data_IF_602221145590
#
_entry.id   IF_602221145590
#
_cell.length_a   1.000
_cell.length_b   1.000
_cell.length_c   1.000
_cell.angle_alpha   90.00
_cell.angle_beta   90.00
_cell.angle_gamma   90.00
#
_symmetry.space_group_name_H-M   'P 1'
#
loop_
_entity.id
_entity.type
_entity.pdbx_description
1 polymer ?
#
# COMPACT_ATOMS: atom_id res chain seq x y z
N UNK A 1 44.32 -24.27 -18.81
CA UNK A 1 43.13 -25.36 -19.06
C UNK A 1 41.67 -24.93 -18.08
N UNK A 2 40.74 -24.97 -19.44
CA UNK A 2 39.55 -24.29 -19.18
C UNK A 2 38.98 -24.61 -18.22
N UNK A 3 38.24 -24.51 -16.84
CA UNK A 3 37.66 -25.40 -16.07
C UNK A 3 36.11 -25.38 -16.75
N UNK A 4 36.09 -26.70 -16.79
CA UNK A 4 34.61 -26.96 -17.33
C UNK A 4 33.35 -26.14 -16.47
N UNK A 5 32.64 -25.55 -17.47
CA UNK A 5 31.43 -24.99 -16.80
C UNK A 5 31.03 -25.57 -16.19
N UNK A 6 30.46 -26.01 -14.59
CA UNK A 6 29.72 -27.33 -13.98
C UNK A 6 28.51 -25.97 -14.14
N UNK A 7 27.98 -26.98 -14.61
CA UNK A 7 25.75 -26.74 -14.86
C UNK A 7 25.75 -27.66 -14.15
N UNK A 8 24.54 -26.45 -12.52
CA UNK A 8 23.77 -27.09 -11.73
C UNK A 8 22.57 -28.29 -12.17
N UNK A 9 22.61 -27.63 -13.30
CA UNK A 9 21.10 -28.21 -13.79
C UNK A 9 20.84 -29.80 -14.66
N UNK A 10 22.05 -29.91 -15.37
CA UNK A 10 22.95 -31.12 -15.97
C UNK A 10 23.39 -32.36 -14.35
N UNK A 11 23.49 -31.49 -13.02
CA UNK A 11 23.94 -32.39 -12.33
C UNK A 11 23.08 -33.54 -11.68
N UNK A 12 23.15 -34.78 -11.77
CA UNK A 12 22.02 -35.44 -11.12
C UNK A 12 22.10 -35.09 -9.65
N UNK A 13 23.14 -34.98 -9.07
CA UNK A 13 22.71 -34.76 -7.54
C UNK A 13 21.96 -33.45 -7.57
N UNK A 14 22.34 -32.82 -7.72
CA UNK A 14 21.65 -31.04 -7.59
C UNK A 14 20.11 -31.49 -7.86
N UNK A 15 20.15 -32.18 -9.62
CA UNK A 15 18.44 -32.19 -9.95
C UNK A 15 17.67 -32.62 -8.47
N UNK A 16 17.92 -33.98 -8.18
CA UNK A 16 17.97 -35.12 -6.82
C UNK A 16 17.17 -34.27 -5.72
N UNK A 17 18.15 -33.81 -5.19
CA UNK A 17 18.07 -32.47 -3.96
C UNK A 17 16.95 -31.62 -4.21
N UNK A 18 17.06 -30.67 -5.35
CA UNK A 18 16.19 -29.87 -5.69
C UNK A 18 14.69 -30.44 -5.34
N UNK A 19 14.61 -31.57 -6.67
CA UNK A 19 13.14 -32.32 -6.98
C UNK A 19 12.84 -32.79 -5.42
N UNK A 20 13.31 -33.45 -4.61
CA UNK A 20 13.30 -33.92 -3.57
C UNK A 20 12.35 -32.68 -2.36
N UNK A 21 13.97 -31.33 -2.49
CA UNK A 21 13.31 -30.75 -1.60
C UNK A 21 11.63 -29.47 -1.93
N UNK A 22 11.77 -29.32 -3.41
CA UNK A 22 10.40 -29.03 -3.62
C UNK A 22 9.34 -29.94 -3.25
N UNK A 23 9.46 -31.26 -3.15
CA UNK A 23 8.11 -32.18 -3.21
C UNK A 23 7.96 -31.87 -1.71
N UNK A 24 8.55 -31.79 -0.64
CA UNK A 24 8.35 -31.41 0.86
C UNK A 24 8.12 -30.08 0.64
N UNK A 25 7.94 -29.35 -0.31
CA UNK A 25 7.52 -27.50 -0.13
C UNK A 25 5.77 -27.55 -0.65
N UNK A 26 5.40 -28.65 -1.84
CA UNK A 26 4.22 -28.77 -2.34
C UNK A 26 3.21 -29.48 -1.17
N UNK A 27 2.13 -29.25 -1.33
CA UNK A 27 1.21 -29.19 -0.20
C UNK A 27 0.96 -28.71 1.47
N UNK A 28 2.65 -27.97 1.99
CA UNK A 28 3.00 -27.32 2.60
C UNK A 28 3.06 -26.02 2.60
N UNK A 29 2.65 -25.03 3.17
CA UNK A 29 2.97 -23.57 2.93
C UNK A 29 2.11 -22.92 2.11
N UNK A 30 0.76 -23.29 1.19
CA UNK A 30 0.31 -22.65 0.63
C UNK A 30 1.10 -23.11 -0.92
N UNK A 31 1.71 -24.10 -1.05
CA UNK A 31 2.28 -24.40 -2.52
C UNK A 31 1.66 -25.77 -2.95
N UNK A 32 1.14 -25.22 -4.40
CA UNK A 32 0.64 -26.57 -5.33
C UNK A 32 1.34 -27.03 -5.84
N UNK A 33 0.50 -27.82 -6.90
CA UNK A 33 1.63 -28.78 -8.05
C UNK A 33 1.77 -27.70 -8.85
N UNK A 34 0.97 -26.56 -9.11
CA UNK A 34 1.69 -25.88 -10.27
C UNK A 34 2.74 -24.79 -10.21
N UNK A 35 3.04 -24.49 -8.70
CA UNK A 35 4.12 -23.94 -8.17
C UNK A 35 5.28 -24.79 -8.55
N UNK A 36 5.59 -25.76 -9.04
CA UNK A 36 6.68 -27.02 -8.75
C UNK A 36 7.69 -26.85 -9.49
N UNK A 37 7.28 -26.19 -11.39
CA UNK A 37 8.68 -25.47 -11.92
C UNK A 37 9.10 -24.49 -11.63
N UNK A 38 8.64 -23.82 -10.91
CA UNK A 38 9.23 -22.47 -10.17
C UNK A 38 9.75 -22.42 -9.31
N UNK A 39 9.76 -23.46 -8.76
CA UNK A 39 10.26 -23.79 -7.14
C UNK A 39 11.55 -24.31 -8.10
N UNK A 40 11.49 -25.06 -8.50
CA UNK A 40 12.75 -26.06 -9.13
C UNK A 40 13.84 -25.35 -9.86
N UNK A 41 12.80 -24.33 -10.36
CA UNK A 41 13.64 -23.54 -11.67
C UNK A 41 14.52 -22.42 -10.79
N UNK A 42 13.42 -21.30 -9.60
CA UNK A 42 14.67 -20.56 -8.79
C UNK A 42 15.82 -21.43 -7.83
N UNK A 43 15.53 -22.52 -7.34
CA UNK A 43 16.50 -23.38 -6.90
C UNK A 43 17.88 -23.37 -7.47
N UNK A 44 17.80 -23.93 -8.83
CA UNK A 44 19.00 -24.00 -9.70
C UNK A 44 19.46 -22.24 -9.59
N UNK A 45 18.93 -21.62 -9.83
CA UNK A 45 19.27 -20.39 -10.14
C UNK A 45 19.88 -19.70 -8.74
N UNK A 46 19.70 -19.96 -7.59
CA UNK A 46 20.09 -19.62 -6.59
C UNK A 46 21.51 -20.58 -5.84
N UNK A 47 21.32 -21.94 -7.14
CA UNK A 47 22.81 -22.62 -6.97
C UNK A 47 23.83 -22.12 -7.22
N UNK A 48 23.36 -22.08 -9.00
CA UNK A 48 23.91 -20.94 -10.06
C UNK A 48 24.97 -20.05 -9.23
N UNK A 49 24.12 -18.76 -8.73
CA UNK A 49 24.39 -17.71 -7.91
C UNK A 49 25.55 -17.83 -7.12
N UNK A 50 25.34 -19.22 -6.21
CA UNK A 50 26.28 -19.13 -5.26
C UNK A 50 27.52 -19.87 -5.66
N UNK A 51 27.59 -20.78 -6.54
CA UNK A 51 29.16 -21.81 -7.05
C UNK A 51 29.83 -20.58 -6.83
N UNK A 52 30.01 -19.23 -7.75
CA UNK A 52 31.66 -18.68 -7.36
C UNK A 52 32.02 -18.29 -6.31
N UNK A 53 31.19 -18.34 -4.70
CA UNK A 53 31.52 -18.43 -3.87
C UNK A 53 31.99 -19.73 -3.10
N UNK A 54 32.22 -20.93 -3.44
CA UNK A 54 32.64 -22.08 -3.51
C UNK A 54 33.76 -22.73 -3.13
N UNK A 55 34.16 -22.38 -1.94
CA UNK A 55 35.67 -22.78 -2.03
C UNK A 55 35.70 -24.23 -1.90
N UNK A 56 36.51 -25.29 -2.56
CA UNK A 56 37.29 -26.52 -2.13
C UNK A 56 37.69 -26.87 -1.43
N UNK A 57 38.25 -26.13 -0.67
CA UNK A 57 39.23 -26.32 0.37
C UNK A 57 39.01 -26.59 2.04
N UNK A 58 37.44 -25.50 1.72
CA UNK A 58 36.95 -25.89 3.29
C UNK A 58 35.34 -26.72 2.96
N UNK A 59 35.10 -27.68 2.05
CA UNK A 59 33.95 -28.72 1.86
C UNK A 59 33.79 -29.11 0.58
N UNK A 60 33.76 -30.19 0.47
CA UNK A 60 32.84 -31.00 -0.73
C UNK A 60 31.60 -30.16 -1.40
N UNK A 61 31.87 -30.45 -2.71
CA UNK A 61 30.52 -29.63 -3.44
C UNK A 61 29.37 -30.25 -3.13
N UNK A 62 28.69 -30.76 -2.77
CA UNK A 62 27.42 -31.81 -2.59
C UNK A 62 26.94 -30.95 -1.01
N UNK A 63 28.29 -31.10 -0.26
CA UNK A 63 27.61 -30.44 0.86
C UNK A 63 27.46 -28.97 1.01
N UNK A 64 28.44 -28.41 -0.14
CA UNK A 64 27.72 -27.03 -0.28
C UNK A 64 26.73 -26.46 -0.64
N UNK A 65 25.95 -27.44 -1.55
CA UNK A 65 24.98 -26.96 -2.50
C UNK A 65 23.77 -27.43 -1.89
N UNK A 66 23.97 -28.62 -1.07
CA UNK A 66 22.95 -29.18 0.19
C UNK A 66 22.74 -27.87 1.01
N UNK A 67 23.43 -27.16 1.78
CA UNK A 67 23.57 -25.90 2.61
C UNK A 67 22.67 -25.06 1.61
N UNK A 68 23.49 -24.61 0.59
CA UNK A 68 22.93 -23.53 -0.08
C UNK A 68 21.12 -23.95 -0.43
N UNK A 69 20.94 -24.97 -0.79
CA UNK A 69 19.17 -25.74 -1.23
C UNK A 69 18.59 -25.07 0.38
N UNK A 70 18.82 -25.71 1.47
CA UNK A 70 18.41 -26.08 2.75
C UNK A 70 18.06 -24.27 2.87
N UNK A 71 19.35 -23.31 3.11
CA UNK A 71 18.97 -22.52 3.65
C UNK A 71 17.86 -21.50 2.84
N UNK A 72 17.69 -21.77 1.39
CA UNK A 72 16.97 -21.04 0.46
C UNK A 72 15.48 -21.66 0.92
N UNK A 73 15.07 -23.19 1.12
CA UNK A 73 13.51 -23.47 1.03
C UNK A 73 13.42 -22.68 2.63
N UNK A 74 14.31 -22.82 3.67
CA UNK A 74 14.36 -22.14 4.70
C UNK A 74 13.75 -20.76 4.57
N UNK A 75 14.04 -20.05 3.92
CA UNK A 75 13.75 -18.63 3.46
C UNK A 75 12.69 -18.79 2.99
N UNK A 76 12.42 -19.60 1.56
CA UNK A 76 10.81 -19.85 1.28
C UNK A 76 10.31 -19.41 2.31
N UNK A 77 9.99 -20.42 3.29
CA UNK A 77 9.12 -21.11 4.20
C UNK A 77 8.53 -19.67 5.01
N UNK A 78 10.02 -18.96 5.63
CA UNK A 78 9.98 -18.10 6.42
C UNK A 78 9.67 -16.93 6.07
N UNK A 79 9.49 -16.81 5.26
CA UNK A 79 8.67 -14.98 3.91
C UNK A 79 7.68 -15.61 3.59
N UNK A 80 6.69 -16.75 3.85
CA UNK A 80 5.34 -17.44 3.35
C UNK A 80 4.52 -17.51 4.66
N UNK A 81 5.30 -17.72 6.06
CA UNK A 81 5.16 -17.91 7.08
C UNK A 81 5.13 -16.11 7.94
N UNK A 82 5.93 -15.28 7.33
CA UNK A 82 5.46 -13.60 7.44
C UNK A 82 4.43 -13.21 7.42
N UNK A 83 3.80 -12.50 8.56
CA UNK A 83 2.29 -12.38 9.41
C UNK A 83 1.67 -11.20 8.55
N UNK A 84 2.81 -10.64 7.26
CA UNK A 84 2.11 -9.70 5.99
C UNK A 84 1.52 -10.80 5.09
N UNK A 85 2.37 -12.07 4.42
CA UNK A 85 2.25 -12.85 3.64
C UNK A 85 1.77 -14.11 3.70
N UNK A 86 1.19 -14.44 4.97
CA UNK A 86 0.83 -15.92 5.94
C UNK A 86 -0.53 -16.33 4.68
N UNK A 87 -0.06 -17.02 4.06
CA UNK A 87 -0.96 -17.22 2.73
C UNK A 87 -2.33 -18.19 3.61
N UNK A 88 -2.27 -18.42 4.95
CA UNK A 88 -3.67 -18.73 5.50
C UNK A 88 -4.58 -17.83 6.09
N UNK A 89 -3.62 -16.59 6.47
CA UNK A 89 -5.05 -15.19 6.37
C UNK A 89 -5.41 -14.73 4.85
N UNK A 90 -5.26 -15.38 4.08
CA UNK A 90 -5.48 -15.03 2.85
C UNK A 90 -7.54 -15.75 2.41
N UNK A 91 -7.92 -14.72 2.31
CA UNK A 91 -9.33 -15.88 1.77
C UNK A 91 -9.78 -15.00 0.23
N UNK A 92 -10.30 -15.33 -0.57
CA UNK A 92 -11.25 -14.36 -1.61
C UNK A 92 -11.86 -13.41 -1.54
N UNK A 93 -11.75 -12.65 -1.78
CA UNK A 93 -13.07 -11.65 -2.08
C UNK A 93 -14.22 -12.12 -2.56
N UNK A 94 -14.38 -12.99 -3.27
CA UNK A 94 -15.96 -13.64 -3.71
C UNK A 94 -16.07 -14.93 -2.70
N UNK A 95 -15.64 -14.83 -1.71
CA UNK A 95 -16.17 -15.76 -0.22
C UNK A 95 -17.32 -15.23 -0.18
N UNK A 96 -18.68 -15.85 -0.08
CA UNK A 96 -19.56 -15.16 0.69
C UNK A 96 -19.85 -15.93 1.64
N UNK A 97 -19.91 -14.49 2.76
CA UNK A 97 -20.37 -14.33 4.25
C UNK A 97 -21.25 -13.41 4.64
N UNK A 98 -21.90 -14.49 4.83
CA UNK A 98 -23.09 -13.74 6.26
C UNK A 98 -22.97 -12.78 7.36
N UNK A 99 -23.81 -11.92 7.07
CA UNK A 99 -24.03 -10.71 7.76
C UNK A 99 -24.93 -11.21 8.19
N UNK A 100 -25.33 -10.76 9.30
CA UNK A 100 -26.84 -10.53 10.36
C UNK A 100 -27.19 -9.54 9.62
N UNK A 101 -28.27 -10.24 9.58
CA UNK A 101 -29.71 -9.14 8.99
C UNK A 101 -29.80 -9.03 7.40
N UNK A 102 -28.86 -9.39 6.34
CA UNK A 102 -29.11 -9.35 5.49
C UNK A 102 -28.66 -10.86 3.97
N UNK A 103 -28.54 -11.64 4.75
CA UNK A 103 -28.24 -12.85 4.07
C UNK A 103 -26.56 -12.94 3.57
N UNK A 104 -26.67 -14.04 2.74
CA UNK A 104 -24.98 -14.18 2.63
C UNK A 104 -24.84 -12.66 1.37
N UNK A 105 -23.37 -12.47 1.12
CA UNK A 105 -22.97 -11.31 0.59
C UNK A 105 -21.69 -11.51 0.13
N UNK A 106 -20.76 -11.62 -0.58
CA UNK A 106 -19.61 -11.41 -1.12
C UNK A 106 -18.71 -10.74 -0.17
N UNK A 107 -17.74 -11.32 0.60
CA UNK A 107 -16.44 -10.49 1.32
C UNK A 107 -16.53 -9.07 0.18
N UNK A 108 -15.92 -9.33 -0.49
CA UNK A 108 -16.25 -8.04 -1.70
C UNK A 108 -17.02 -6.63 -1.50
N UNK A 109 -17.90 -7.19 -1.06
CA UNK A 109 -19.32 -6.02 -0.84
C UNK A 109 -19.19 -5.42 0.23
N UNK A 110 -18.90 -6.23 1.40
CA UNK A 110 -18.36 -5.80 2.54
C UNK A 110 -17.62 -4.97 2.86
N UNK A 111 -16.41 -4.77 2.20
CA UNK A 111 -15.58 -3.95 2.18
C UNK A 111 -15.84 -2.38 1.57
N UNK A 112 -16.16 -1.43 2.16
CA UNK A 112 -16.80 -0.25 1.78
C UNK A 112 -15.57 1.29 2.11
N UNK A 113 -15.95 2.40 1.27
CA UNK A 113 -15.09 3.60 1.81
C UNK A 113 -14.52 3.45 3.40
N UNK A 114 -15.51 2.87 3.99
CA UNK A 114 -14.52 2.72 5.69
C UNK A 114 -13.64 2.35 5.85
N UNK A 115 -13.41 0.93 5.38
CA UNK A 115 -11.93 0.22 5.64
C UNK A 115 -10.89 0.88 4.37
N UNK A 116 -11.20 1.43 3.74
CA UNK A 116 -10.48 2.02 2.64
C UNK A 116 -9.83 3.13 3.79
N UNK A 117 -10.81 4.39 3.92
CA UNK A 117 -10.77 5.34 4.80
C UNK A 117 -9.34 5.40 5.90
N UNK A 118 -9.72 4.31 6.84
CA UNK A 118 -8.84 3.50 7.86
C UNK A 118 -7.49 3.38 7.28
N UNK A 119 -7.87 2.25 6.29
CA UNK A 119 -6.33 1.90 6.00
C UNK A 119 -5.45 2.94 5.49
N UNK A 120 -6.07 4.32 5.57
CA UNK A 120 -5.29 5.60 4.57
C UNK A 120 -4.86 6.40 5.73
N UNK A 121 -5.71 6.16 6.91
CA UNK A 121 -5.74 7.16 7.93
C UNK A 121 -6.69 8.49 7.90
N UNK A 122 -7.66 8.23 6.79
CA UNK A 122 -8.44 9.53 6.31
C UNK A 122 -9.67 9.63 7.27
N UNK A 123 -10.35 10.47 7.76
CA UNK A 123 -11.23 10.78 8.30
C UNK A 123 -12.15 11.20 7.64
N UNK A 124 -13.34 10.85 6.63
CA UNK A 124 -14.53 11.64 5.78
C UNK A 124 -15.46 11.95 6.78
N UNK A 125 -15.92 13.45 6.52
CA UNK A 125 -17.00 13.52 7.58
C UNK A 125 -18.07 13.50 6.71
N UNK A 126 -19.03 13.04 7.59
CA UNK A 126 -20.52 12.18 7.35
C UNK A 126 -21.38 13.16 6.04
N UNK A 127 -21.92 12.55 5.55
CA UNK A 127 -22.58 13.07 4.03
C UNK A 127 -23.52 14.07 4.73
N UNK A 128 -24.31 13.85 6.19
CA UNK A 128 -24.84 14.92 7.04
C UNK A 128 -24.01 16.17 7.47
N UNK A 129 -23.06 16.07 8.06
CA UNK A 129 -22.21 17.35 8.16
C UNK A 129 -21.52 17.99 7.03
N UNK A 130 -20.89 17.23 5.92
CA UNK A 130 -20.83 18.05 4.77
C UNK A 130 -22.09 19.22 3.94
N UNK A 131 -23.33 18.51 4.28
CA UNK A 131 -24.47 19.03 4.13
C UNK A 131 -24.38 20.70 4.44
N UNK A 132 -24.37 19.94 6.42
CA UNK A 132 -24.76 21.11 7.40
C UNK A 132 -23.58 22.38 7.25
N UNK A 133 -22.39 21.80 6.64
CA UNK A 133 -20.99 22.75 6.35
C UNK A 133 -21.32 23.76 4.86
N UNK A 134 -22.00 23.10 4.25
CA UNK A 134 -21.82 23.42 3.12
C UNK A 134 -23.30 25.00 3.31
N UNK A 135 -24.37 24.11 3.85
CA UNK A 135 -25.47 25.63 4.16
C UNK A 135 -25.16 26.50 5.04
N UNK A 136 -24.35 26.21 6.24
CA UNK A 136 -23.46 27.32 7.20
C UNK A 136 -22.76 28.22 6.23
N UNK A 137 -21.59 27.73 5.25
CA UNK A 137 -20.89 28.45 4.53
C UNK A 137 -21.65 29.42 3.55
N UNK A 138 -22.29 28.84 2.67
CA UNK A 138 -23.12 29.65 2.18
C UNK A 138 -24.08 30.82 2.78
N UNK A 139 -24.37 30.30 4.05
CA UNK A 139 -24.93 31.39 4.99
C UNK A 139 -23.59 32.72 5.19
N UNK A 140 -22.83 32.55 5.86
CA UNK A 140 -21.48 33.17 6.06
C UNK A 140 -21.16 34.31 4.35
N UNK A 141 -21.19 33.23 3.67
CA UNK A 141 -20.56 34.10 2.17
C UNK A 141 -21.42 34.94 2.19
N UNK A 142 -22.75 34.80 2.27
CA UNK A 142 -23.85 36.08 1.75
C UNK A 142 -23.73 36.84 2.41
N UNK A 143 -23.24 37.23 3.87
CA UNK A 143 -23.12 38.22 4.46
C UNK A 143 -21.72 39.10 3.92
N UNK A 144 -20.99 38.77 3.19
CA UNK A 144 -19.91 39.58 2.44
C UNK A 144 -20.05 40.05 1.65
N UNK A 145 -19.36 41.38 1.44
CA UNK A 145 -19.03 42.55 0.16
C UNK A 145 -18.99 41.19 -0.64
N UNK A 146 -19.20 41.93 -1.87
CA UNK A 146 -18.82 41.34 -3.33
C UNK A 146 -17.21 41.34 -3.68
N UNK A 147 -16.52 42.30 -3.09
CA UNK A 147 -15.11 42.07 -2.79
C UNK A 147 -14.28 41.23 -2.28
N UNK A 148 -15.09 40.91 -0.96
CA UNK A 148 -14.48 39.94 -0.14
C UNK A 148 -14.93 38.88 -0.89
N UNK A 149 -15.95 38.42 -1.28
CA UNK A 149 -16.25 36.80 -2.13
C UNK A 149 -15.42 36.58 -3.43
N UNK A 150 -14.97 37.58 -3.80
CA UNK A 150 -13.99 37.67 -5.20
C UNK A 150 -12.45 37.36 -4.61
N UNK A 151 -12.10 38.04 -3.36
CA UNK A 151 -11.38 37.83 -2.69
C UNK A 151 -10.84 36.35 -2.33
N UNK A 152 -11.72 35.77 -1.90
CA UNK A 152 -11.69 34.29 -1.38
C UNK A 152 -11.58 33.15 -2.54
N UNK A 153 -12.52 33.28 -3.89
CA UNK A 153 -12.30 32.69 -4.83
C UNK A 153 -11.30 32.66 -5.57
N UNK A 154 -10.56 33.90 -5.62
CA UNK A 154 -9.42 33.87 -6.48
C UNK A 154 -8.32 33.47 -4.82
N UNK A 155 -8.49 33.41 -4.04
CA UNK A 155 -7.44 33.10 -2.79
C UNK A 155 -7.30 31.02 -3.16
N UNK A 156 -8.08 30.51 -3.66
CA UNK A 156 -8.49 29.30 -3.99
C UNK A 156 -7.57 28.82 -4.36
N UNK A 157 -6.86 28.99 -5.29
CA UNK A 157 -5.85 28.63 -6.41
C UNK A 157 -4.77 29.69 -6.71
N UNK A 158 -4.48 31.16 -6.28
CA UNK A 158 -3.93 32.05 -6.58
C UNK A 158 -3.12 32.70 -5.43
N UNK A 159 -1.41 33.01 -5.25
CA UNK A 159 -1.30 33.72 -4.27
C UNK A 159 -1.37 35.03 -4.19
N UNK A 160 -1.53 35.40 -2.44
CA UNK A 160 -1.86 36.95 -2.37
C UNK A 160 -1.25 38.12 -3.15
N UNK A 161 -0.30 37.71 -3.89
CA UNK A 161 0.30 38.83 -4.81
C UNK A 161 -0.19 38.69 -5.84
N UNK A 162 -0.40 37.47 -6.43
CA UNK A 162 -1.26 37.36 -8.12
C UNK A 162 -2.56 38.16 -7.44
N UNK A 163 -3.25 37.49 -6.50
CA UNK A 163 -4.60 38.29 -6.24
C UNK A 163 -4.64 39.57 -5.75
N UNK A 164 -3.17 40.65 -5.39
CA UNK A 164 -3.21 41.82 -5.03
C UNK A 164 -3.89 42.74 -6.68
N UNK A 165 -2.44 41.92 -7.63
CA UNK A 165 -2.43 42.78 -8.98
C UNK A 165 -3.52 42.52 -9.95
N UNK A 166 -4.28 41.59 -9.66
CA UNK A 166 -5.81 40.96 -10.54
C UNK A 166 -6.59 42.13 -9.65
N UNK A 167 -6.73 42.50 -8.43
CA UNK A 167 -7.90 43.03 -8.16
C UNK A 167 -7.43 44.33 -8.27
N UNK A 168 -6.01 44.59 -8.24
CA UNK A 168 -5.52 46.49 -8.34
C UNK A 168 -5.86 46.48 -6.71
N UNK A 169 -5.55 46.02 -6.12
CA UNK A 169 -5.90 46.26 -4.95
C UNK A 169 -4.62 46.08 -3.65
N UNK A 170 -3.80 46.81 -2.84
CA UNK A 170 -2.44 46.91 -2.02
C UNK A 170 -2.85 45.26 -1.81
N UNK A 171 -2.03 45.01 -1.17
CA UNK A 171 -1.13 43.79 -0.07
C UNK A 171 -1.49 44.05 1.06
N UNK A 172 -1.31 44.84 1.54
CA UNK A 172 -2.01 45.43 3.02
C UNK A 172 -3.55 45.33 3.49
N UNK A 173 -4.29 46.53 2.24
CA UNK A 173 -6.12 46.09 2.59
C UNK A 173 -6.30 44.97 2.29
N UNK A 174 -5.90 44.11 1.07
CA UNK A 174 -6.00 42.34 1.39
C UNK A 174 -5.74 41.34 2.37
N UNK A 175 -4.91 42.05 3.37
CA UNK A 175 -4.38 41.29 4.46
C UNK A 175 -5.45 42.05 5.48
N UNK A 176 -6.22 42.71 5.51
CA UNK A 176 -6.67 43.37 6.33
C UNK A 176 -7.98 42.70 5.94
N UNK A 177 -8.85 42.66 4.97
CA UNK A 177 -9.64 41.95 4.34
C UNK A 177 -10.03 40.49 4.97
N UNK A 178 -8.86 39.69 4.89
CA UNK A 178 -8.98 38.60 5.28
C UNK A 178 -8.69 38.19 6.70
N UNK A 179 -8.38 39.30 7.21
CA UNK A 179 -8.41 39.31 9.01
C UNK A 179 -9.85 39.66 9.22
N UNK A 180 -10.27 40.55 8.48
CA UNK A 180 -11.86 40.48 8.93
C UNK A 180 -13.00 39.45 8.61
N UNK A 181 -12.99 38.55 7.65
CA UNK A 181 -13.31 37.63 6.83
C UNK A 181 -13.29 36.50 7.97
N UNK A 182 -11.77 35.87 8.56
CA UNK A 182 -11.32 34.93 9.52
C UNK A 182 -11.92 35.69 11.14
N UNK A 183 -12.49 36.81 11.22
CA UNK A 183 -12.73 36.88 12.47
C UNK A 183 -14.57 36.83 12.52
N UNK A 184 -15.23 36.90 11.27
CA UNK A 184 -16.61 36.95 10.73
C UNK A 184 -16.45 35.40 11.07
N UNK A 185 -15.98 34.34 10.21
CA UNK A 185 -16.17 33.20 10.35
C UNK A 185 -16.04 32.29 11.50
N UNK A 186 -14.57 32.75 12.91
CA UNK A 186 -14.99 32.41 13.67
C UNK A 186 -16.09 32.84 14.44
N UNK A 187 -16.84 34.37 14.41
CA UNK A 187 -17.82 34.39 15.22
C UNK A 187 -19.06 33.71 14.89
N UNK A 188 -19.27 33.08 13.28
CA UNK A 188 -20.25 32.36 12.64
C UNK A 188 -20.04 30.58 13.60
N UNK A 189 -19.39 29.84 14.05
CA UNK A 189 -18.82 28.76 14.75
C UNK A 189 -18.36 28.47 13.74
N UNK A 190 -17.72 28.42 12.64
CA UNK A 190 -17.12 27.64 11.42
C UNK A 190 -15.20 27.35 12.08
N UNK A 191 -15.33 27.96 12.94
CA UNK A 191 -14.25 26.94 13.72
C UNK A 191 -14.37 25.20 14.12
N UNK A 192 -15.30 25.18 14.68
CA UNK A 192 -16.04 24.11 15.20
C UNK A 192 -16.03 22.54 14.44
N UNK A 193 -15.79 22.88 12.92
CA UNK A 193 -15.80 22.48 11.85
C UNK A 193 -14.43 21.39 11.54
N UNK A 194 -13.36 22.46 12.28
CA UNK A 194 -12.51 21.96 12.12
C UNK A 194 -11.13 21.22 13.04
N UNK A 195 -12.25 21.46 14.23
CA UNK A 195 -11.55 20.36 15.23
C UNK A 195 -12.46 19.18 15.29
N UNK A 196 -13.44 19.03 14.43
CA UNK A 196 -13.82 17.43 13.64
C UNK A 196 -13.36 16.92 13.09
#
# INVERSE_FOLDING_TARGET
MAKAKFDPSDDRFTRGIIRRKVNQLIGRAGFTQQDREDLEQDLFVRVLQSLPKFNPDQAHRNKFITTVVERYVANILRNKQAEKRDHRRISSLNVMIEITEEGPTELAQTIGNRELDARLGRHRRAEEELTQLAFDLADVMSTLPESWRKLLELRKSRTMQEVADEMGVPRTTLNDWMRRIRQRFEKAGMQDYLES
#
